data_IF_417647238953
#
_entry.id   IF_417647238953
#
_cell.length_a   1.000
_cell.length_b   1.000
_cell.length_c   1.000
_cell.angle_alpha   90.00
_cell.angle_beta   90.00
_cell.angle_gamma   90.00
#
_symmetry.space_group_name_H-M   'P 1'
#
loop_
_entity.id
_entity.type
_entity.pdbx_description
1 polymer ?
#
# COMPACT_ATOMS: atom_id res chain seq x y z
N UNK A 1 -5.39 -20.32 -25.45
CA UNK A 1 -3.46 -20.43 -25.01
C UNK A 1 -3.39 -18.97 -24.30
N UNK A 2 -3.00 -19.47 -23.68
CA UNK A 2 -2.90 -18.22 -22.03
C UNK A 2 -2.05 -17.14 -22.09
N UNK A 3 -2.62 -16.11 -23.27
CA UNK A 3 -1.91 -14.83 -23.93
C UNK A 3 -1.41 -13.80 -21.87
N UNK A 4 -2.58 -14.04 -21.06
CA UNK A 4 -1.86 -13.58 -19.56
C UNK A 4 -0.57 -14.17 -18.95
N UNK A 5 0.18 -15.75 -19.37
CA UNK A 5 1.15 -16.02 -19.13
C UNK A 5 1.95 -15.42 -19.80
N UNK A 6 2.44 -15.48 -20.58
CA UNK A 6 3.35 -14.96 -21.85
C UNK A 6 3.40 -13.24 -21.48
N UNK A 7 2.40 -12.28 -20.70
CA UNK A 7 2.68 -10.93 -20.27
C UNK A 7 3.65 -10.98 -18.90
N UNK A 8 3.09 -12.46 -18.38
CA UNK A 8 3.94 -12.04 -17.10
C UNK A 8 4.93 -12.78 -17.40
N UNK A 9 5.81 -13.58 -18.32
CA UNK A 9 7.25 -14.12 -18.53
C UNK A 9 7.94 -12.96 -18.84
N UNK A 10 7.03 -11.89 -20.20
CA UNK A 10 8.17 -10.71 -20.49
C UNK A 10 8.28 -9.29 -19.81
N UNK A 11 7.67 -9.51 -18.72
CA UNK A 11 7.65 -9.24 -17.66
C UNK A 11 8.77 -9.08 -16.31
N UNK A 12 8.95 -10.36 -16.88
CA UNK A 12 10.06 -11.27 -15.43
C UNK A 12 11.31 -10.78 -16.72
N UNK A 13 11.19 -11.36 -17.60
CA UNK A 13 12.77 -10.94 -19.04
C UNK A 13 13.13 -9.84 -18.66
N UNK A 14 12.42 -8.64 -18.50
CA UNK A 14 12.38 -7.21 -18.36
C UNK A 14 12.87 -6.78 -16.97
N UNK A 15 12.65 -7.34 -15.61
CA UNK A 15 13.51 -7.38 -14.56
C UNK A 15 14.58 -7.84 -14.68
N UNK A 16 14.48 -9.11 -14.98
CA UNK A 16 16.10 -9.94 -14.87
C UNK A 16 17.12 -9.10 -16.25
N UNK A 17 16.57 -8.19 -17.06
CA UNK A 17 17.42 -7.62 -17.65
C UNK A 17 17.86 -6.64 -16.88
N UNK A 18 17.56 -5.95 -16.06
CA UNK A 18 17.09 -4.81 -15.55
C UNK A 18 19.10 -4.87 -14.82
N UNK A 19 18.61 -6.13 -13.97
CA UNK A 19 19.56 -6.48 -12.72
C UNK A 19 20.73 -6.88 -13.70
N UNK A 20 21.10 -7.68 -14.59
CA UNK A 20 22.06 -8.11 -15.89
C UNK A 20 22.94 -6.68 -15.88
N UNK A 21 22.07 -5.55 -16.56
CA UNK A 21 22.56 -4.34 -17.14
C UNK A 21 23.68 -3.17 -15.85
N UNK A 22 22.56 -3.59 -14.50
CA UNK A 22 23.01 -2.98 -13.22
C UNK A 22 24.57 -3.71 -12.67
N UNK A 23 24.43 -5.48 -13.13
CA UNK A 23 25.76 -6.24 -12.52
C UNK A 23 26.63 -5.47 -13.74
N UNK A 24 26.54 -5.59 -15.24
CA UNK A 24 27.70 -5.21 -16.18
C UNK A 24 28.30 -3.72 -16.00
N UNK A 25 26.87 -2.96 -15.34
CA UNK A 25 27.62 -1.50 -15.48
C UNK A 25 28.20 -1.00 -14.13
N UNK A 26 28.76 -2.39 -13.78
CA UNK A 26 29.62 -2.43 -11.81
C UNK A 26 28.59 -1.24 -10.87
N UNK A 27 27.71 -1.31 -10.93
CA UNK A 27 26.94 -0.11 -10.17
C UNK A 27 26.52 -1.46 -8.77
N UNK A 28 27.62 -1.11 -7.51
CA UNK A 28 27.42 -1.82 -6.40
C UNK A 28 25.86 -1.70 -5.74
N UNK A 29 25.07 -3.05 -5.62
CA UNK A 29 23.58 -2.69 -4.82
C UNK A 29 24.04 -2.55 -3.33
N UNK A 30 23.66 -1.15 -2.81
CA UNK A 30 23.84 -1.07 -1.52
C UNK A 30 23.51 -1.98 -0.56
N UNK A 31 24.60 -3.09 0.02
CA UNK A 31 24.56 -3.75 0.61
C UNK A 31 23.50 -3.52 2.09
N UNK A 32 22.04 -2.96 2.61
CA UNK A 32 21.18 -3.24 2.89
C UNK A 32 19.69 -4.29 2.17
N UNK A 33 20.18 -5.26 1.89
CA UNK A 33 18.82 -5.82 1.72
C UNK A 33 18.88 -6.54 2.69
N UNK A 34 18.02 -5.83 4.04
CA UNK A 34 17.44 -6.95 4.72
C UNK A 34 16.44 -7.69 4.39
N UNK A 35 16.45 -9.07 4.95
CA UNK A 35 15.76 -9.96 4.73
C UNK A 35 14.52 -9.91 4.72
N UNK A 36 13.44 -9.46 4.32
CA UNK A 36 12.12 -9.30 4.40
C UNK A 36 11.41 -9.05 2.85
N UNK A 37 10.59 -10.14 2.29
CA UNK A 37 9.65 -9.51 1.71
C UNK A 37 8.96 -10.91 0.36
N UNK A 38 8.47 -12.12 1.49
CA UNK A 38 7.54 -13.01 0.82
C UNK A 38 6.87 -11.76 -0.09
N UNK A 39 6.72 -12.54 -1.43
CA UNK A 39 5.97 -11.99 -2.56
C UNK A 39 4.50 -11.69 -2.32
N UNK A 40 3.90 -10.87 -1.24
CA UNK A 40 2.64 -10.98 -1.30
C UNK A 40 2.56 -10.24 -3.01
N UNK A 41 1.65 -10.96 -3.27
CA UNK A 41 0.71 -10.85 -4.53
C UNK A 41 -0.06 -9.70 -4.53
N UNK A 42 0.14 -8.46 -5.40
CA UNK A 42 0.34 -7.27 -5.55
C UNK A 42 -1.19 -7.70 -6.44
N UNK A 43 -2.52 -8.05 -6.02
CA UNK A 43 -3.67 -7.58 -7.08
C UNK A 43 -4.04 -6.22 -7.28
N UNK A 44 -4.18 -6.38 -8.63
CA UNK A 44 -4.58 -5.35 -9.27
C UNK A 44 -4.69 -4.14 -8.59
N UNK A 45 -4.42 -3.03 -8.73
CA UNK A 45 -5.25 -1.47 -8.17
C UNK A 45 -6.40 -0.77 -9.35
N UNK A 46 -7.48 -1.30 -9.21
CA UNK A 46 -8.11 -1.14 -8.98
C UNK A 46 -8.33 0.18 -7.70
N UNK A 47 -8.38 1.09 -8.69
CA UNK A 47 -8.41 2.62 -8.30
C UNK A 47 -9.88 2.86 -6.81
N UNK A 48 -9.43 1.79 -5.69
CA UNK A 48 -10.00 1.93 -4.61
C UNK A 48 -9.13 2.47 -3.65
N UNK A 49 -9.64 3.18 -2.66
CA UNK A 49 -8.44 4.34 -2.07
C UNK A 49 -8.08 3.61 -1.17
N UNK A 50 -6.51 3.63 -1.38
CA UNK A 50 -5.92 2.76 -0.43
C UNK A 50 -5.80 2.81 1.01
N UNK A 51 -5.53 1.52 1.61
CA UNK A 51 -5.76 2.03 3.43
C UNK A 51 -4.31 2.77 3.77
N UNK A 52 -3.33 2.49 2.73
CA UNK A 52 -2.08 3.76 2.79
C UNK A 52 -2.18 5.57 2.89
N UNK A 53 -2.98 5.77 1.55
CA UNK A 53 -3.74 7.23 1.50
C UNK A 53 -5.03 7.54 3.19
N UNK A 54 -5.50 6.58 3.46
CA UNK A 54 -6.48 6.76 4.53
C UNK A 54 -5.35 6.94 5.77
N UNK A 55 -4.66 5.83 6.07
CA UNK A 55 -3.58 6.03 7.62
C UNK A 55 -2.65 7.24 7.29
N UNK A 56 -2.38 7.83 6.06
CA UNK A 56 -1.53 9.45 6.23
C UNK A 56 -2.52 10.23 6.56
N UNK A 57 -3.77 10.26 6.43
CA UNK A 57 -4.59 11.27 7.03
C UNK A 57 -5.02 10.96 8.29
N UNK A 58 -5.50 10.25 8.73
CA UNK A 58 -5.74 9.75 9.58
C UNK A 58 -4.49 9.91 10.82
N UNK A 59 -3.42 9.75 10.07
CA UNK A 59 -1.91 10.40 10.76
C UNK A 59 -1.67 11.87 11.03
N UNK A 60 -1.83 12.07 10.17
CA UNK A 60 -2.13 13.89 10.09
C UNK A 60 -3.17 14.76 10.92
N UNK A 61 -4.29 14.24 10.82
CA UNK A 61 -5.14 14.66 11.71
C UNK A 61 -4.93 14.28 13.76
N UNK A 62 -4.41 13.03 13.70
CA UNK A 62 -4.07 12.64 14.99
C UNK A 62 -2.62 13.30 15.65
N UNK A 63 -1.49 13.76 14.53
CA UNK A 63 -0.68 14.57 15.16
C UNK A 63 -1.70 16.43 15.11
N UNK A 64 -2.08 16.27 14.54
CA UNK A 64 -3.09 18.06 15.09
C UNK A 64 -3.96 17.86 16.75
N UNK A 65 -3.60 16.36 17.24
CA UNK A 65 -4.75 16.39 18.49
C UNK A 65 -5.39 15.60 18.51
N UNK A 66 -6.18 15.40 17.65
CA UNK A 66 -7.81 14.65 17.31
C UNK A 66 -7.66 13.23 17.64
N UNK A 67 -6.79 12.46 18.20
CA UNK A 67 -6.99 10.82 18.34
C UNK A 67 -7.84 10.29 19.03
N UNK A 68 -8.93 11.15 19.62
CA UNK A 68 -10.00 10.70 20.40
C UNK A 68 -11.05 10.89 19.60
N UNK A 69 -10.94 11.99 18.72
CA UNK A 69 -12.35 11.88 17.68
C UNK A 69 -11.82 10.73 16.59
N UNK A 70 -10.50 10.52 16.14
CA UNK A 70 -10.17 9.36 15.45
C UNK A 70 -10.86 8.04 16.10
N UNK A 71 -10.42 7.89 17.18
CA UNK A 71 -10.87 6.63 17.54
C UNK A 71 -12.42 6.66 18.10
N UNK A 72 -12.79 7.70 18.07
CA UNK A 72 -14.86 7.73 18.51
C UNK A 72 -15.16 7.34 16.55
N UNK A 73 -14.62 7.71 15.69
CA UNK A 73 -14.98 8.06 14.24
C UNK A 73 -15.00 6.54 14.21
N UNK A 74 -13.37 5.83 14.66
CA UNK A 74 -13.44 4.29 14.16
C UNK A 74 -14.54 3.36 14.75
N UNK A 75 -14.74 3.49 16.52
CA UNK A 75 -15.81 2.70 16.97
C UNK A 75 -17.22 3.02 16.38
N UNK A 76 -17.87 4.09 15.90
CA UNK A 76 -18.69 4.40 15.06
C UNK A 76 -19.10 3.59 13.68
N UNK A 77 -17.99 2.93 13.16
CA UNK A 77 -17.62 2.06 11.96
C UNK A 77 -17.37 0.76 12.30
N UNK A 78 -17.67 0.78 13.82
CA UNK A 78 -17.65 -0.50 14.19
C UNK A 78 -16.09 -1.27 14.53
N UNK A 79 -15.19 -0.85 14.21
CA UNK A 79 -13.65 -0.79 14.23
C UNK A 79 -12.78 -0.26 15.34
N UNK A 80 -11.73 -0.99 15.57
CA UNK A 80 -11.07 -0.50 16.84
C UNK A 80 -10.01 0.67 16.23
N UNK A 81 -9.59 -0.37 14.83
CA UNK A 81 -8.07 0.24 14.12
C UNK A 81 -8.23 0.22 12.71
N UNK A 82 -8.12 0.97 11.78
CA UNK A 82 -8.24 0.69 10.34
C UNK A 82 -8.36 -0.09 9.67
N UNK A 83 -7.38 -1.27 10.32
CA UNK A 83 -7.08 -2.34 9.36
C UNK A 83 -8.31 -2.98 9.63
N UNK A 84 -9.49 -2.55 10.37
CA UNK A 84 -10.80 -3.75 10.39
C UNK A 84 -11.91 -2.74 10.07
N UNK A 85 -11.59 -1.70 9.21
CA UNK A 85 -12.67 -1.34 8.61
C UNK A 85 -12.67 -1.71 7.22
N UNK A 86 -13.68 -2.24 6.70
CA UNK A 86 -14.45 -2.32 5.59
C UNK A 86 -13.91 -1.33 4.13
N UNK A 87 -13.03 -1.94 3.41
CA UNK A 87 -12.55 -1.41 2.21
C UNK A 87 -14.00 0.30 1.97
N UNK A 88 -15.35 -0.71 1.87
CA UNK A 88 -16.55 0.09 1.41
C UNK A 88 -16.69 1.66 2.00
N UNK A 89 -15.96 1.55 3.16
CA UNK A 89 -16.27 2.53 4.57
C UNK A 89 -15.22 3.54 4.57
N UNK A 90 -14.21 3.69 3.83
CA UNK A 90 -12.53 4.13 3.46
C UNK A 90 -12.74 5.54 3.20
N UNK A 91 -13.73 5.62 1.95
CA UNK A 91 -14.17 6.98 1.62
C UNK A 91 -15.05 7.75 2.48
N UNK A 92 -16.02 7.59 3.32
CA UNK A 92 -16.85 8.03 3.80
C UNK A 92 -15.65 8.20 5.41
N UNK A 93 -14.45 7.06 5.96
CA UNK A 93 -13.99 7.65 7.01
C UNK A 93 -13.38 8.64 6.91
N UNK A 94 -12.38 8.74 5.52
CA UNK A 94 -11.34 9.69 5.12
C UNK A 94 -11.91 10.96 4.70
N UNK A 95 -13.37 11.06 4.64
CA UNK A 95 -13.92 12.60 4.48
C UNK A 95 -14.48 12.66 5.89
N UNK A 96 -14.89 12.06 6.99
CA UNK A 96 -14.99 12.34 8.34
C UNK A 96 -13.59 12.81 8.79
N UNK A 97 -12.67 12.10 8.74
CA UNK A 97 -11.42 12.65 8.99
C UNK A 97 -11.13 13.53 8.47
N UNK A 98 -10.53 14.23 7.36
CA UNK A 98 -10.54 15.72 6.70
C UNK A 98 -11.61 16.55 7.39
N UNK A 99 -12.59 16.51 8.10
CA UNK A 99 -13.06 17.59 8.29
C UNK A 99 -13.19 17.45 9.90
N UNK A 100 -12.46 16.43 10.37
CA UNK A 100 -12.00 16.79 11.97
C UNK A 100 -11.29 17.56 12.32
#
# INVERSE_FOLDING_TARGET
MNKGLLQIAEGFAMVAEGYRKMASEGMEIPKDIQTEKKPEKSNTPEKKISITEVRAVMAEKSRAGKTQEIKQLLKEFGADKLSSVPEERYEELMKRAEVL
#
